data_IF_785796204322
#
_entry.id   IF_785796204322
#
_cell.length_a   1.000
_cell.length_b   1.000
_cell.length_c   1.000
_cell.angle_alpha   90.00
_cell.angle_beta   90.00
_cell.angle_gamma   90.00
#
_symmetry.space_group_name_H-M   'P 1'
#
loop_
_entity.id
_entity.type
_entity.pdbx_description
1 polymer ?
#
# COMPACT_ATOMS: atom_id res chain seq x y z
N UNK A 1 9.11 -24.34 23.80
CA UNK A 1 9.37 -22.74 23.70
C UNK A 1 10.35 -22.05 23.68
N UNK A 2 11.66 -21.56 23.56
CA UNK A 2 12.92 -21.26 24.00
C UNK A 2 12.52 -19.97 24.63
N UNK A 3 13.50 -19.73 25.83
CA UNK A 3 13.37 -18.99 26.83
C UNK A 3 14.33 -17.69 26.29
N UNK A 4 15.15 -18.07 25.31
CA UNK A 4 15.65 -16.70 23.90
C UNK A 4 15.28 -16.73 23.01
N UNK A 5 13.99 -16.73 22.78
CA UNK A 5 12.89 -16.21 21.99
C UNK A 5 12.08 -15.23 22.59
N UNK A 6 11.86 -15.02 23.58
CA UNK A 6 11.04 -14.41 24.46
C UNK A 6 11.90 -13.27 25.04
N UNK A 7 12.89 -13.63 25.62
CA UNK A 7 13.56 -12.38 25.98
C UNK A 7 14.04 -11.50 24.73
N UNK A 8 14.50 -12.25 23.94
CA UNK A 8 15.00 -11.30 22.13
C UNK A 8 13.60 -10.54 21.78
N UNK A 9 12.41 -10.99 21.51
CA UNK A 9 10.97 -10.36 21.22
C UNK A 9 10.73 -9.33 22.09
N UNK A 10 10.55 -9.60 23.73
CA UNK A 10 10.69 -8.47 24.78
C UNK A 10 11.83 -7.24 24.38
N UNK A 11 13.24 -7.69 24.23
CA UNK A 11 14.14 -6.69 23.79
C UNK A 11 13.60 -5.73 22.60
N UNK A 12 13.53 -6.69 21.57
CA UNK A 12 12.81 -5.59 20.37
C UNK A 12 11.72 -4.79 20.38
N UNK A 13 10.47 -5.37 21.55
CA UNK A 13 9.65 -4.76 21.45
C UNK A 13 9.55 -3.20 21.96
N UNK A 14 10.46 -2.67 22.37
CA UNK A 14 10.40 -1.32 22.99
C UNK A 14 10.88 -0.30 21.81
N UNK A 15 9.80 0.63 21.53
CA UNK A 15 9.92 1.63 20.77
C UNK A 15 11.08 2.04 20.72
N UNK A 16 11.79 2.73 21.48
CA UNK A 16 13.09 3.55 21.77
C UNK A 16 14.14 2.45 21.03
N UNK A 17 13.71 1.06 21.90
CA UNK A 17 15.35 0.35 21.47
C UNK A 17 15.20 -0.27 19.64
N UNK A 18 13.95 -0.21 18.89
CA UNK A 18 13.59 -0.38 17.92
C UNK A 18 13.98 0.71 17.32
N UNK A 19 14.28 2.25 17.69
CA UNK A 19 15.08 3.25 16.58
C UNK A 19 15.99 3.65 17.23
N UNK A 20 16.57 2.84 18.16
CA UNK A 20 18.50 3.04 18.51
C UNK A 20 18.66 2.23 17.41
N UNK A 21 17.94 0.84 16.91
CA UNK A 21 18.73 -0.11 15.85
C UNK A 21 18.59 0.04 14.51
N UNK A 22 16.94 1.12 14.42
CA UNK A 22 17.10 1.87 12.92
C UNK A 22 18.07 2.76 12.79
N UNK A 23 18.46 3.51 13.56
CA UNK A 23 19.53 4.85 13.85
C UNK A 23 20.77 4.27 12.93
N UNK A 24 20.98 2.75 14.08
CA UNK A 24 22.47 2.46 13.63
C UNK A 24 22.74 1.95 12.31
N UNK A 25 21.55 1.33 11.67
CA UNK A 25 21.68 0.67 10.45
C UNK A 25 21.35 1.72 9.27
N UNK A 26 20.42 2.81 9.40
CA UNK A 26 20.84 4.18 8.45
C UNK A 26 22.38 4.62 8.87
N UNK A 27 23.12 4.26 9.91
CA UNK A 27 24.58 5.38 10.11
C UNK A 27 25.48 4.25 8.35
N UNK A 28 26.15 4.91 7.82
CA UNK A 28 26.89 5.34 6.34
C UNK A 28 28.09 3.78 7.07
N UNK A 29 28.07 3.99 8.55
CA UNK A 29 29.53 2.82 8.89
C UNK A 29 28.84 1.63 9.35
N UNK A 30 27.55 1.20 9.46
CA UNK A 30 26.89 0.71 10.66
C UNK A 30 26.54 0.48 12.01
N UNK A 31 27.64 1.55 12.10
CA UNK A 31 28.42 2.10 13.91
C UNK A 31 27.79 3.62 14.45
N UNK A 32 27.33 3.68 15.33
CA UNK A 32 27.29 4.83 15.79
C UNK A 32 28.00 5.07 17.80
N UNK A 33 27.88 6.45 18.19
CA UNK A 33 28.32 6.83 19.24
C UNK A 33 27.21 6.73 20.19
N UNK A 34 26.80 6.56 21.19
CA UNK A 34 25.58 6.52 22.71
C UNK A 34 25.24 8.02 22.50
N UNK A 35 26.32 9.12 22.68
CA UNK A 35 26.44 10.56 22.19
C UNK A 35 25.61 10.79 21.33
N UNK A 36 25.29 10.04 20.44
CA UNK A 36 25.36 10.74 19.15
C UNK A 36 23.31 9.96 18.88
N UNK A 37 23.68 9.35 19.40
CA UNK A 37 22.13 8.52 19.09
C UNK A 37 21.14 9.43 20.22
N UNK A 38 21.94 9.39 21.74
CA UNK A 38 21.22 10.83 22.57
C UNK A 38 20.60 12.19 21.81
N UNK A 39 21.31 12.72 20.76
CA UNK A 39 21.05 13.46 20.38
C UNK A 39 19.87 13.31 19.28
N UNK A 40 20.07 12.61 18.32
CA UNK A 40 19.18 12.33 17.63
C UNK A 40 17.37 11.60 17.75
N UNK A 41 17.88 10.73 19.19
CA UNK A 41 16.24 10.30 19.44
C UNK A 41 15.72 11.96 20.91
N UNK A 42 16.39 13.25 20.96
CA UNK A 42 15.99 13.96 21.88
C UNK A 42 16.08 13.64 23.69
N UNK A 43 17.16 12.29 23.56
CA UNK A 43 17.01 11.75 25.04
C UNK A 43 18.32 12.16 25.50
N UNK A 44 17.93 11.61 26.56
CA UNK A 44 19.21 12.08 28.18
C UNK A 44 19.81 10.52 28.21
N UNK A 45 21.84 11.03 27.98
CA UNK A 45 22.73 10.06 27.34
C UNK A 45 22.29 8.39 28.63
N UNK A 46 22.04 8.99 29.89
CA UNK A 46 21.76 7.57 30.83
C UNK A 46 20.71 6.94 30.14
N UNK A 47 19.44 7.41 29.64
CA UNK A 47 18.28 6.64 29.13
C UNK A 47 18.98 5.45 28.06
N UNK A 48 19.76 6.45 26.86
CA UNK A 48 19.80 5.61 25.61
C UNK A 48 21.10 4.50 26.46
N UNK A 49 22.02 5.06 27.27
CA UNK A 49 22.78 3.60 28.03
C UNK A 49 22.26 2.97 28.59
N UNK A 50 21.37 3.25 28.89
CA UNK A 50 20.20 2.21 29.79
C UNK A 50 19.75 0.96 28.49
N UNK A 51 19.32 1.44 27.51
CA UNK A 51 18.40 0.74 26.14
C UNK A 51 19.93 0.03 25.88
N UNK A 52 20.91 0.69 25.63
CA UNK A 52 22.44 0.14 25.05
C UNK A 52 23.02 -1.32 25.76
N UNK A 53 22.80 -1.18 26.94
CA UNK A 53 22.82 -2.18 28.49
C UNK A 53 22.09 -3.19 28.09
N UNK A 54 21.12 -2.65 28.08
CA UNK A 54 19.95 -4.12 27.20
C UNK A 54 20.09 -5.12 26.13
N UNK A 55 20.27 -4.28 25.33
CA UNK A 55 20.68 -4.82 23.73
C UNK A 55 21.97 -5.23 23.64
N UNK A 56 22.80 -4.75 24.45
CA UNK A 56 24.33 -5.65 24.50
C UNK A 56 24.33 -7.05 25.40
N UNK A 57 23.57 -7.48 26.42
CA UNK A 57 23.08 -8.28 27.54
C UNK A 57 22.17 -9.18 26.51
N UNK A 58 21.22 -9.27 25.37
CA UNK A 58 20.85 -9.87 24.90
C UNK A 58 21.50 -9.93 23.46
N UNK A 59 22.61 -9.87 23.34
CA UNK A 59 23.84 -9.93 22.08
C UNK A 59 22.86 -9.14 20.46
N UNK A 60 22.06 -8.30 20.43
CA UNK A 60 21.56 -7.66 19.68
C UNK A 60 22.83 -7.04 19.03
N UNK A 61 23.41 -5.92 19.64
CA UNK A 61 24.28 -4.77 19.21
C UNK A 61 25.43 -5.40 20.16
N UNK A 62 26.65 -5.67 19.28
CA UNK A 62 28.42 -5.59 19.82
C UNK A 62 28.97 -3.82 19.96
N UNK A 63 29.62 -3.53 20.69
CA UNK A 63 30.64 -2.64 20.94
C UNK A 63 32.41 -2.79 20.28
N UNK A 64 32.82 -1.68 19.95
CA UNK A 64 34.31 -1.94 19.99
C UNK A 64 34.83 -0.35 20.47
N UNK A 65 35.88 -0.69 21.13
CA UNK A 65 36.68 0.30 21.31
C UNK A 65 37.02 1.09 20.70
N UNK A 66 37.57 2.42 20.01
CA UNK A 66 38.22 2.99 18.85
C UNK A 66 39.16 3.81 19.50
N UNK A 67 40.13 4.10 19.99
CA UNK A 67 40.60 5.45 20.78
C UNK A 67 39.99 5.52 21.39
N UNK A 68 39.31 6.85 21.66
CA UNK A 68 38.54 7.48 23.22
C UNK A 68 37.08 7.02 23.00
N UNK A 69 36.52 6.48 21.82
CA UNK A 69 35.62 6.09 21.84
C UNK A 69 35.12 5.00 21.80
N UNK A 70 33.65 4.60 22.01
CA UNK A 70 33.03 3.56 21.72
C UNK A 70 31.54 3.38 20.95
N UNK A 71 32.04 2.84 19.57
CA UNK A 71 31.39 2.44 18.75
C UNK A 71 30.29 0.74 18.94
N UNK A 72 29.20 1.21 18.60
CA UNK A 72 27.87 0.63 18.50
C UNK A 72 27.75 0.23 18.03
N UNK A 73 27.60 -1.16 17.52
CA UNK A 73 26.29 -2.00 15.45
C UNK A 73 25.99 -2.97 16.08
N UNK A 74 25.23 -3.56 15.25
CA UNK A 74 24.53 -4.21 15.60
C UNK A 74 25.19 -5.78 15.29
N UNK A 75 25.20 -6.52 15.95
CA UNK A 75 25.50 -7.84 16.45
C UNK A 75 25.62 -8.85 14.83
N UNK A 76 26.76 -9.55 14.92
CA UNK A 76 26.63 -10.10 13.13
C UNK A 76 25.38 -11.24 13.05
N UNK A 77 25.51 -11.68 14.74
CA UNK A 77 25.11 -13.34 14.66
C UNK A 77 23.15 -12.57 14.99
N UNK A 78 23.21 -11.18 15.15
CA UNK A 78 21.77 -10.64 15.41
C UNK A 78 21.25 -10.14 14.15
N UNK A 79 21.98 -9.32 13.32
CA UNK A 79 21.33 -8.82 11.78
C UNK A 79 20.98 -9.40 11.33
N UNK A 80 20.34 -10.73 11.32
CA UNK A 80 19.16 -11.55 10.34
C UNK A 80 18.35 -11.41 11.45
N UNK A 81 17.67 -11.17 12.40
CA UNK A 81 16.66 -11.28 13.37
C UNK A 81 16.02 -10.04 13.84
N UNK A 82 17.37 -8.62 13.61
CA UNK A 82 16.89 -7.28 13.22
C UNK A 82 16.71 -6.65 11.98
N UNK A 83 16.69 -7.45 11.51
CA UNK A 83 16.23 -7.01 9.77
C UNK A 83 14.40 -7.91 9.77
N UNK A 84 14.33 -9.10 10.29
CA UNK A 84 12.98 -9.86 10.02
C UNK A 84 12.13 -9.03 10.75
N UNK A 85 12.93 -8.36 11.88
CA UNK A 85 11.74 -7.33 13.08
C UNK A 85 11.56 -5.95 12.56
N UNK A 86 12.82 -5.35 12.22
CA UNK A 86 12.72 -4.12 11.59
C UNK A 86 12.39 -3.64 9.77
N UNK A 87 12.32 -5.04 9.17
CA UNK A 87 12.63 -4.80 8.18
C UNK A 87 14.21 -4.67 7.69
N UNK A 88 14.51 -5.32 6.62
CA UNK A 88 15.76 -4.65 6.04
C UNK A 88 15.98 -3.14 5.63
N UNK A 89 17.34 -2.52 5.64
CA UNK A 89 17.07 -1.29 5.34
C UNK A 89 17.35 -1.40 3.39
N UNK A 90 16.04 -0.58 3.55
CA UNK A 90 15.62 -0.70 1.85
C UNK A 90 17.05 0.15 0.83
N UNK A 91 17.78 -0.15 0.88
CA UNK A 91 19.02 0.47 -0.27
C UNK A 91 17.63 0.67 -1.13
N UNK A 92 18.23 2.24 -1.25
CA UNK A 92 16.88 2.85 -2.30
C UNK A 92 17.44 2.58 -3.92
N UNK A 93 16.80 1.24 -3.94
CA UNK A 93 17.20 0.66 -5.10
C UNK A 93 16.56 1.56 -6.31
N UNK A 94 17.26 2.36 -7.07
CA UNK A 94 16.92 3.56 -8.16
C UNK A 94 15.92 2.86 -9.11
N UNK A 95 14.71 3.44 -8.90
CA UNK A 95 13.64 2.55 -9.87
C UNK A 95 14.27 2.74 -11.84
N UNK A 96 14.42 2.18 -12.37
CA UNK A 96 14.45 1.57 -13.88
C UNK A 96 13.79 2.35 -14.26
N UNK A 97 12.79 3.43 -14.63
CA UNK A 97 11.39 4.24 -15.24
C UNK A 97 12.00 4.21 -16.71
N UNK A 98 12.87 4.10 -17.41
CA UNK A 98 13.16 3.77 -18.76
C UNK A 98 12.63 2.57 -19.24
N UNK A 99 12.93 1.18 -18.38
CA UNK A 99 12.57 0.13 -18.71
C UNK A 99 11.12 -0.17 -18.72
N UNK A 100 10.49 0.17 -17.55
CA UNK A 100 8.62 0.27 -17.17
C UNK A 100 8.08 1.26 -18.15
N UNK A 101 8.45 2.40 -18.67
CA UNK A 101 8.05 3.19 -19.58
C UNK A 101 8.01 2.27 -21.32
N UNK A 102 9.78 1.49 -21.25
CA UNK A 102 9.28 0.73 -22.58
C UNK A 102 8.91 -0.67 -22.62
N UNK A 103 8.36 -0.80 -21.42
CA UNK A 103 7.38 -2.43 -21.04
C UNK A 103 6.51 -2.04 -21.27
N UNK A 104 5.67 -0.95 -21.09
CA UNK A 104 3.73 -0.27 -21.37
C UNK A 104 4.02 -0.06 -22.62
N UNK A 105 5.05 0.51 -23.35
CA UNK A 105 5.22 0.73 -24.79
C UNK A 105 5.06 -0.35 -25.88
N UNK A 106 5.16 -1.70 -25.53
CA UNK A 106 5.20 -2.31 -25.97
C UNK A 106 3.86 -2.80 -25.84
N UNK A 107 2.85 -2.61 -24.45
CA UNK A 107 1.37 -3.19 -24.46
C UNK A 107 0.31 -1.93 -24.63
N UNK A 108 0.91 -1.41 -24.86
CA UNK A 108 -0.19 0.61 -24.73
C UNK A 108 0.30 1.47 -26.54
N UNK A 109 1.41 0.79 -27.00
CA UNK A 109 1.77 1.71 -27.95
C UNK A 109 1.61 1.92 -29.30
N UNK A 110 0.00 1.07 -29.56
CA UNK A 110 -0.89 1.31 -30.43
C UNK A 110 -1.70 2.47 -30.27
N UNK A 111 -2.19 2.72 -29.25
CA UNK A 111 -3.29 3.65 -28.50
C UNK A 111 -2.73 4.51 -27.50
N UNK A 112 -1.63 4.79 -27.14
CA UNK A 112 -0.79 5.59 -26.51
C UNK A 112 0.49 6.22 -26.92
N UNK A 113 1.02 7.29 -27.49
CA UNK A 113 1.93 7.87 -27.63
C UNK A 113 2.89 7.62 -26.30
N UNK A 114 4.27 7.64 -26.99
CA UNK A 114 5.42 7.31 -26.26
C UNK A 114 5.50 8.06 -25.20
N UNK A 115 5.93 9.59 -25.48
CA UNK A 115 5.78 11.00 -24.83
C UNK A 115 5.13 10.74 -23.31
N UNK A 116 3.26 10.01 -23.85
CA UNK A 116 2.23 9.97 -22.87
C UNK A 116 2.32 8.84 -22.00
N UNK A 117 3.12 8.07 -22.39
CA UNK A 117 3.14 6.86 -21.60
C UNK A 117 4.47 7.03 -20.71
N UNK A 118 5.97 7.61 -21.06
CA UNK A 118 6.69 8.09 -20.06
C UNK A 118 6.70 9.00 -19.32
N UNK A 119 5.54 10.03 -19.32
CA UNK A 119 4.74 11.15 -18.46
C UNK A 119 3.62 10.22 -16.77
N UNK A 120 2.77 9.45 -17.91
CA UNK A 120 2.03 8.22 -16.56
C UNK A 120 3.30 7.85 -15.95
N UNK A 121 4.04 6.80 -16.19
CA UNK A 121 5.13 6.50 -15.64
C UNK A 121 5.91 7.41 -14.66
N UNK A 122 6.39 8.22 -15.12
CA UNK A 122 7.09 9.30 -13.86
C UNK A 122 6.04 9.91 -12.90
N UNK A 123 4.81 10.24 -13.49
CA UNK A 123 4.12 10.83 -12.58
C UNK A 123 3.57 9.74 -11.33
N UNK A 124 3.10 8.50 -12.03
CA UNK A 124 2.69 7.31 -11.22
C UNK A 124 3.78 7.46 -10.11
N UNK A 125 4.77 6.98 -10.42
CA UNK A 125 6.55 6.48 -9.62
C UNK A 125 6.61 8.01 -8.31
N UNK A 126 6.28 9.43 -9.18
CA UNK A 126 6.40 10.58 -8.05
C UNK A 126 5.51 10.59 -6.93
N UNK A 127 3.58 10.16 -7.24
CA UNK A 127 3.09 9.74 -6.45
C UNK A 127 3.00 8.75 -5.46
N UNK A 128 3.45 7.87 -5.57
CA UNK A 128 3.87 6.26 -4.71
C UNK A 128 5.42 6.92 -4.14
N UNK A 129 6.58 7.17 -4.67
CA UNK A 129 7.22 7.78 -3.57
C UNK A 129 6.82 8.64 -2.68
N UNK A 130 5.96 9.25 -2.83
CA UNK A 130 5.60 10.34 -1.50
C UNK A 130 5.26 9.78 -0.54
N UNK A 131 4.69 8.59 -0.60
CA UNK A 131 3.76 7.40 0.60
C UNK A 131 4.89 6.87 1.17
N UNK A 132 5.50 6.84 0.31
CA UNK A 132 7.07 5.30 1.31
C UNK A 132 6.13 4.17 0.69
N UNK A 133 5.66 4.00 -0.46
CA UNK A 133 5.57 2.75 -0.46
C UNK A 133 6.21 1.38 -1.15
N UNK A 134 5.63 -0.02 0.07
CA UNK A 134 6.62 -1.05 -0.38
C UNK A 134 6.71 -1.13 -1.73
N UNK A 135 7.50 -1.93 -2.37
CA UNK A 135 7.65 -2.54 -3.86
C UNK A 135 7.80 -1.51 -4.93
N UNK A 136 8.33 0.00 -4.85
CA UNK A 136 8.11 1.24 -5.66
C UNK A 136 8.17 0.49 -7.18
N UNK A 137 9.37 0.56 -7.64
CA UNK A 137 9.44 -0.17 -8.90
C UNK A 137 7.89 -0.96 -9.92
N UNK A 138 7.72 -2.02 -9.02
CA UNK A 138 6.43 -2.93 -9.41
C UNK A 138 4.87 -2.33 -9.20
N UNK A 139 5.33 -1.57 -8.45
CA UNK A 139 3.64 -1.22 -7.86
C UNK A 139 3.28 0.35 -8.93
N UNK A 140 4.86 0.92 -9.72
CA UNK A 140 4.77 2.23 -10.27
C UNK A 140 4.41 1.53 -12.08
N UNK A 141 4.78 0.28 -12.03
CA UNK A 141 4.27 -0.31 -13.23
C UNK A 141 2.88 -0.42 -13.12
N UNK A 142 2.54 -1.57 -12.55
CA UNK A 142 0.95 -1.75 -12.26
C UNK A 142 -0.02 -0.48 -11.83
N UNK A 143 0.27 1.13 -11.60
CA UNK A 143 -0.44 1.95 -11.60
C UNK A 143 -0.25 2.60 -13.16
N UNK A 144 0.95 2.94 -13.45
CA UNK A 144 0.92 3.46 -14.59
C UNK A 144 -0.41 2.48 -15.96
N UNK A 145 0.16 0.92 -15.62
CA UNK A 145 -0.51 0.35 -16.46
C UNK A 145 -2.36 0.86 -16.18
N UNK A 146 -2.69 0.36 -14.97
CA UNK A 146 -3.90 0.85 -14.90
C UNK A 146 -4.38 2.61 -15.16
N UNK A 147 -3.85 3.37 -15.18
CA UNK A 147 -4.02 4.77 -15.74
C UNK A 147 -3.94 4.60 -16.92
N UNK A 148 -3.23 3.84 -17.59
CA UNK A 148 -2.98 3.88 -19.70
C UNK A 148 -4.15 3.14 -20.11
N UNK A 149 -4.94 1.92 -19.07
CA UNK A 149 -5.76 1.13 -18.99
C UNK A 149 -7.50 2.34 -18.81
N UNK A 150 -6.78 3.58 -18.24
CA UNK A 150 -8.07 3.79 -18.10
C UNK A 150 -8.44 5.08 -19.02
N UNK A 151 -6.73 5.67 -19.24
CA UNK A 151 -6.98 6.64 -19.99
C UNK A 151 -7.54 6.14 -21.68
N UNK A 152 -6.95 5.05 -22.19
CA UNK A 152 -7.83 4.14 -23.47
C UNK A 152 -9.43 3.96 -23.19
N UNK A 153 -9.86 3.44 -22.43
CA UNK A 153 -10.96 3.45 -21.79
C UNK A 153 -11.80 4.77 -22.11
N UNK A 154 -11.96 5.91 -21.32
CA UNK A 154 -11.85 7.06 -21.27
C UNK A 154 -12.55 7.62 -22.87
N UNK A 155 -11.52 7.41 -23.78
CA UNK A 155 -11.78 7.76 -24.94
C UNK A 155 -12.71 6.35 -25.91
N UNK A 156 -12.96 5.52 -25.72
CA UNK A 156 -13.63 4.49 -26.15
C UNK A 156 -15.13 4.61 -26.47
N UNK A 157 -15.67 4.10 -27.32
CA UNK A 157 -17.15 4.14 -27.45
C UNK A 157 -18.06 3.08 -26.49
N UNK A 158 -18.80 3.98 -25.46
CA UNK A 158 -19.49 3.08 -24.44
C UNK A 158 -20.50 1.27 -24.89
N UNK A 159 -20.58 1.31 -26.24
CA UNK A 159 -21.03 -0.32 -27.01
C UNK A 159 -19.69 -0.62 -26.53
N UNK A 160 -18.68 -0.82 -26.73
CA UNK A 160 -17.16 -1.60 -27.00
C UNK A 160 -16.50 -2.24 -25.65
N UNK A 161 -17.32 -1.27 -24.46
CA UNK A 161 -16.50 -1.43 -23.48
C UNK A 161 -17.39 -2.40 -22.26
N UNK A 162 -16.56 -3.13 -21.17
CA UNK A 162 -17.08 -3.61 -20.10
C UNK A 162 -17.00 -2.97 -19.34
N UNK A 163 -18.43 -3.18 -18.49
CA UNK A 163 -18.80 -1.91 -17.56
C UNK A 163 -17.62 -1.66 -16.11
N UNK A 164 -17.62 -0.73 -15.90
CA UNK A 164 -16.35 0.14 -15.23
C UNK A 164 -16.73 0.47 -13.75
N UNK A 165 -16.52 -0.08 -12.88
CA UNK A 165 -16.63 0.77 -11.15
C UNK A 165 -15.41 0.77 -10.62
N UNK A 166 -15.29 1.92 -10.04
CA UNK A 166 -14.78 3.02 -8.96
C UNK A 166 -14.67 2.86 -7.97
N UNK A 167 -14.38 2.06 -7.00
CA UNK A 167 -14.13 2.27 -5.29
C UNK A 167 -13.18 3.40 -5.19
N UNK A 168 -13.63 4.25 -4.23
CA UNK A 168 -13.17 5.53 -3.70
C UNK A 168 -13.05 5.65 -1.64
N UNK A 169 -12.70 5.50 -1.33
CA UNK A 169 -11.96 5.33 -0.14
C UNK A 169 -11.27 6.63 0.25
N UNK A 170 -10.89 7.30 1.57
CA UNK A 170 -9.63 7.63 2.04
C UNK A 170 -8.79 6.72 2.23
N UNK A 171 -8.12 5.50 2.51
CA UNK A 171 -7.24 5.49 2.69
C UNK A 171 -6.23 4.37 1.27
N UNK A 172 -7.75 3.87 0.79
CA UNK A 172 -7.14 3.04 -0.33
C UNK A 172 -7.11 1.45 0.55
N UNK A 173 -7.22 1.09 1.81
CA UNK A 173 -6.57 0.08 2.60
C UNK A 173 -7.65 -0.29 3.19
N UNK A 174 -9.06 -0.18 3.01
CA UNK A 174 -10.43 -0.82 3.43
C UNK A 174 -11.19 -0.94 2.28
N UNK A 175 -11.80 -0.04 2.87
CA UNK A 175 -13.52 -0.42 1.91
C UNK A 175 -13.37 -0.24 0.91
N UNK A 176 -12.60 0.19 0.35
CA UNK A 176 -12.53 -0.26 -1.21
C UNK A 176 -12.18 -0.98 -1.67
N UNK A 177 -11.06 -1.83 -0.76
CA UNK A 177 -10.48 -2.97 -1.31
C UNK A 177 -11.07 -4.02 -1.42
N UNK A 178 -11.86 -4.05 -0.05
CA UNK A 178 -13.08 -5.07 0.21
C UNK A 178 -14.06 -5.13 -0.71
N UNK A 179 -14.42 -4.06 -1.26
CA UNK A 179 -15.80 -4.34 -2.44
C UNK A 179 -14.86 -4.39 -3.60
N UNK A 180 -13.94 -3.74 -4.00
CA UNK A 180 -12.81 -4.59 -4.89
C UNK A 180 -12.82 -5.92 -5.47
N UNK A 181 -12.08 -6.18 -3.94
CA UNK A 181 -12.16 -7.56 -3.97
C UNK A 181 -13.22 -8.69 -4.21
N UNK A 182 -14.33 -8.36 -3.92
CA UNK A 182 -15.52 -9.08 -3.47
C UNK A 182 -15.86 -8.71 -5.15
N UNK A 183 -16.29 -7.54 -5.74
CA UNK A 183 -16.56 -7.26 -7.04
C UNK A 183 -15.67 -7.98 -7.93
N UNK A 184 -14.60 -7.58 -8.09
CA UNK A 184 -13.71 -9.03 -9.07
C UNK A 184 -13.75 -10.27 -9.07
N UNK A 185 -14.26 -10.65 -8.02
CA UNK A 185 -14.20 -12.48 -7.59
C UNK A 185 -15.64 -12.60 -7.78
N UNK A 186 -16.51 -12.04 -7.70
CA UNK A 186 -17.87 -12.52 -8.35
C UNK A 186 -18.26 -12.41 -10.03
N UNK A 187 -17.45 -11.08 -10.52
CA UNK A 187 -17.85 -10.53 -11.45
C UNK A 187 -16.76 -11.34 -12.57
N UNK A 188 -15.84 -11.72 -12.32
CA UNK A 188 -14.76 -12.10 -13.42
C UNK A 188 -14.12 -11.26 -14.62
N UNK A 189 -14.23 -11.42 -15.83
CA UNK A 189 -14.10 -10.51 -16.36
C UNK A 189 -15.15 -9.65 -16.47
N UNK A 190 -16.63 -9.73 -16.54
CA UNK A 190 -17.70 -8.89 -16.99
C UNK A 190 -17.74 -7.51 -16.36
N UNK A 191 -16.98 -7.26 -15.34
CA UNK A 191 -16.66 -5.67 -15.06
C UNK A 191 -15.31 -5.39 -14.95
N UNK A 192 -14.64 -4.40 -15.28
CA UNK A 192 -13.62 -3.74 -15.01
C UNK A 192 -13.68 -3.14 -13.57
N UNK A 193 -12.78 -3.43 -12.52
CA UNK A 193 -13.02 -2.97 -11.66
C UNK A 193 -11.95 -1.58 -10.90
N UNK A 194 -11.77 -1.04 -10.68
CA UNK A 194 -10.89 0.32 -10.04
C UNK A 194 -10.45 0.53 -8.50
N UNK A 195 -9.75 0.71 -7.71
CA UNK A 195 -9.76 1.59 -6.71
C UNK A 195 -9.27 2.76 -6.47
N UNK A 196 -9.03 3.29 -5.75
CA UNK A 196 -8.30 4.87 -5.05
C UNK A 196 -8.61 5.33 -3.90
N UNK A 197 -7.62 6.24 -3.65
CA UNK A 197 -7.93 6.91 -2.13
C UNK A 197 -7.44 8.38 -2.29
N UNK A 198 -8.24 8.79 -1.54
CA UNK A 198 -7.92 10.49 -1.55
C UNK A 198 -6.87 10.89 -0.35
N UNK A 199 -6.41 9.65 0.20
CA UNK A 199 -5.30 9.92 1.06
C UNK A 199 -4.57 8.51 1.33
N UNK A 200 -4.08 8.08 0.28
CA UNK A 200 -3.83 6.69 0.51
C UNK A 200 -2.35 6.48 1.52
N UNK A 201 -2.69 5.49 2.29
CA UNK A 201 -1.78 4.59 3.35
C UNK A 201 -0.41 3.41 2.47
N UNK A 202 0.10 3.16 3.24
CA UNK A 202 1.38 2.28 2.58
C UNK A 202 0.99 1.03 1.81
N UNK A 203 0.36 0.12 2.80
CA UNK A 203 -0.09 -0.86 2.39
C UNK A 203 -1.72 -1.41 2.60
N UNK A 204 -2.19 -2.42 2.02
CA UNK A 204 -3.32 -3.14 2.72
C UNK A 204 -3.44 -3.48 4.22
N UNK A 205 -4.49 -3.12 4.92
CA UNK A 205 -4.63 -3.40 6.24
C UNK A 205 -5.12 -5.07 6.53
N UNK A 206 -3.80 -5.90 7.08
CA UNK A 206 -3.94 -7.09 7.53
C UNK A 206 -5.16 -7.65 7.83
N UNK A 207 -5.87 -6.73 8.14
CA UNK A 207 -7.40 -7.33 8.89
C UNK A 207 -8.61 -7.62 7.41
N UNK A 208 -8.05 -6.61 6.77
CA UNK A 208 -8.99 -6.38 5.22
C UNK A 208 -8.54 -7.86 4.77
N UNK A 209 -7.06 -7.92 4.55
CA UNK A 209 -6.30 -8.84 3.85
C UNK A 209 -7.16 -10.49 4.38
N UNK A 210 -6.95 -10.06 5.87
CA UNK A 210 -7.65 -11.39 6.77
C UNK A 210 -9.22 -11.67 5.90
N UNK A 211 -10.47 -10.92 6.49
CA UNK A 211 -11.49 -10.88 6.05
C UNK A 211 -11.77 -11.17 4.55
N UNK A 212 -11.19 -11.16 4.00
CA UNK A 212 -10.98 -11.64 2.51
C UNK A 212 -10.72 -12.76 2.12
N UNK A 213 -9.50 -13.52 2.69
CA UNK A 213 -9.12 -14.41 2.85
C UNK A 213 -10.54 -15.33 3.11
N UNK A 214 -11.04 -15.48 4.32
CA UNK A 214 -11.95 -16.75 4.99
C UNK A 214 -12.85 -16.55 4.16
N UNK A 215 -13.27 -15.79 3.25
CA UNK A 215 -14.34 -15.80 2.27
C UNK A 215 -13.46 -16.45 0.97
N UNK A 216 -12.56 -17.00 0.80
CA UNK A 216 -11.36 -17.21 -0.41
C UNK A 216 -11.37 -15.62 -1.65
N UNK A 217 -11.48 -14.34 -1.04
CA UNK A 217 -11.12 -13.69 -2.10
C UNK A 217 -10.03 -13.07 -1.88
N UNK A 218 -9.03 -13.37 -3.03
CA UNK A 218 -7.57 -12.67 -3.08
C UNK A 218 -7.79 -11.10 -3.12
N UNK A 219 -6.98 -11.00 -2.63
CA UNK A 219 -6.29 -9.48 -2.65
C UNK A 219 -5.44 -8.87 -3.71
N UNK A 220 -5.20 -9.77 -4.37
CA UNK A 220 -4.10 -10.19 -5.75
C UNK A 220 -2.63 -9.06 -5.65
N UNK A 221 -2.76 -8.16 -6.64
CA UNK A 221 -2.17 -7.25 -6.58
C UNK A 221 -2.06 -6.10 -6.29
N UNK A 222 -3.41 -6.11 -4.99
CA UNK A 222 -3.69 -4.59 -5.46
C UNK A 222 -2.82 -4.01 -4.20
N UNK A 223 -3.00 -2.52 -3.86
CA UNK A 223 -1.96 -1.62 -2.97
C UNK A 223 -2.88 -0.19 -3.06
N UNK A 224 -2.92 0.35 -2.34
CA UNK A 224 -3.52 1.52 -1.97
C UNK A 224 -2.86 2.64 -2.75
N UNK A 225 -3.21 3.22 -3.65
CA UNK A 225 -3.12 4.29 -4.62
C UNK A 225 -4.34 5.25 -5.23
N UNK A 226 -3.44 6.60 -5.05
CA UNK A 226 -4.06 8.05 -4.96
C UNK A 226 -5.03 7.88 -5.91
N UNK A 227 -5.87 8.53 -6.08
CA UNK A 227 -7.44 8.95 -6.98
C UNK A 227 -6.38 9.78 -8.39
N UNK A 228 -7.09 9.54 -9.16
CA UNK A 228 -6.30 10.64 -10.30
C UNK A 228 -8.00 10.54 -11.30
N UNK A 229 -7.38 11.60 -12.40
CA UNK A 229 -8.66 12.15 -13.21
C UNK A 229 -9.26 10.80 -13.75
N UNK A 230 -8.48 10.55 -14.82
CA UNK A 230 -8.53 9.18 -15.51
C UNK A 230 -9.54 8.12 -15.02
N UNK A 231 -8.75 7.65 -13.88
CA UNK A 231 -9.73 6.80 -13.03
C UNK A 231 -11.21 6.94 -13.23
N UNK A 232 -11.57 8.07 -12.78
CA UNK A 232 -13.05 8.96 -12.65
C UNK A 232 -13.52 8.75 -14.18
N UNK A 233 -13.19 9.19 -14.98
CA UNK A 233 -13.22 9.51 -16.47
C UNK A 233 -13.55 8.28 -16.97
N UNK A 234 -13.25 7.16 -16.65
CA UNK A 234 -13.57 5.93 -17.38
C UNK A 234 -14.22 5.02 -16.77
N UNK A 235 -14.72 5.54 -15.16
CA UNK A 235 -15.54 4.76 -14.64
C UNK A 235 -17.24 5.08 -15.34
N UNK A 236 -18.05 4.11 -15.08
CA UNK A 236 -19.45 4.04 -15.26
C UNK A 236 -20.18 4.26 -14.20
N UNK A 237 -19.63 3.96 -12.92
CA UNK A 237 -20.06 4.21 -11.63
C UNK A 237 -19.37 4.44 -10.91
N UNK A 238 -18.68 5.40 -9.76
CA UNK A 238 -18.16 5.86 -9.08
C UNK A 238 -18.63 5.64 -7.63
N UNK A 239 -17.98 4.77 -6.49
CA UNK A 239 -18.88 4.83 -5.53
C UNK A 239 -17.66 5.30 -4.63
N UNK A 240 -18.17 6.51 -3.42
CA UNK A 240 -17.40 6.86 -2.69
C UNK A 240 -17.74 5.85 -1.16
N UNK A 241 -17.06 5.76 -0.38
CA UNK A 241 -17.03 5.26 1.06
C UNK A 241 -16.12 6.17 1.88
N UNK A 242 -16.84 7.60 2.40
CA UNK A 242 -16.46 8.40 3.45
C UNK A 242 -14.80 9.17 2.85
N UNK A 243 -14.99 9.72 1.41
CA UNK A 243 -14.02 10.55 1.04
C UNK A 243 -14.24 11.94 0.74
N UNK A 244 -15.87 12.53 0.85
CA UNK A 244 -16.06 13.37 0.53
C UNK A 244 -16.23 14.16 -0.41
N UNK A 245 -15.87 15.13 -0.64
CA UNK A 245 -15.67 16.17 -1.97
C UNK A 245 -14.40 15.76 -2.48
N UNK A 246 -13.69 14.86 -2.23
CA UNK A 246 -12.37 14.57 -3.14
C UNK A 246 -12.33 13.91 -4.40
N UNK A 247 -13.48 13.65 -4.89
CA UNK A 247 -13.88 13.16 -6.24
C UNK A 247 -14.63 14.44 -7.06
N UNK A 248 -13.87 14.48 -8.30
CA UNK A 248 -14.74 15.24 -9.04
C UNK A 248 -15.56 14.80 -9.77
N UNK A 249 -16.66 15.35 -9.91
CA UNK A 249 -18.15 15.05 -10.80
C UNK A 249 -17.90 15.10 -12.21
N UNK A 250 -18.34 14.05 -13.07
CA UNK A 250 -18.16 14.29 -14.37
C UNK A 250 -19.77 14.00 -14.99
N UNK A 251 -19.73 14.21 -16.05
CA UNK A 251 -21.80 14.21 -16.38
C UNK A 251 -21.45 12.65 -17.17
N UNK A 252 -22.52 12.04 -17.37
CA UNK A 252 -22.50 10.39 -17.43
C UNK A 252 -22.30 9.55 -16.48
N UNK A 253 -21.35 10.12 -15.64
CA UNK A 253 -21.34 8.55 -14.33
C UNK A 253 -22.39 8.61 -13.58
N UNK A 254 -22.73 7.99 -12.98
CA UNK A 254 -23.65 7.21 -12.10
C UNK A 254 -22.18 7.17 -10.66
N UNK A 255 -22.62 8.13 -10.03
CA UNK A 255 -22.25 8.32 -8.29
C UNK A 255 -23.57 7.49 -7.14
N UNK A 256 -22.31 6.49 -6.65
CA UNK A 256 -23.48 6.21 -5.40
C UNK A 256 -22.13 6.55 -4.12
N UNK A 257 -23.13 7.24 -2.96
CA UNK A 257 -22.13 7.09 -1.51
C UNK A 257 -22.77 6.00 -0.85
N UNK A 258 -21.72 5.09 -0.70
CA UNK A 258 -21.61 4.11 0.50
C UNK A 258 -21.12 4.55 2.27
N UNK A 259 -22.49 4.82 2.94
CA UNK A 259 -22.43 4.79 3.88
C UNK A 259 -22.19 3.77 4.72
N UNK A 260 -20.90 3.59 5.38
CA UNK A 260 -20.52 2.64 5.89
C UNK A 260 -19.41 2.82 6.75
N UNK A 261 -19.47 2.03 7.87
CA UNK A 261 -18.80 1.84 9.23
C UNK A 261 -17.32 2.01 8.82
N UNK A 262 -16.22 2.81 9.53
CA UNK A 262 -14.54 2.54 8.91
C UNK A 262 -13.80 1.39 10.11
N UNK A 263 -13.40 0.70 9.16
CA UNK A 263 -12.30 -0.42 9.79
C UNK A 263 -11.66 -0.07 10.53
N UNK A 264 -10.84 1.29 10.58
CA UNK A 264 -9.72 1.65 11.21
C UNK A 264 -9.82 1.20 13.07
N UNK A 265 -8.51 0.32 13.00
CA UNK A 265 -8.42 0.41 14.35
C UNK A 265 -9.54 -1.15 15.26
N UNK A 266 -10.59 -1.02 14.38
CA UNK A 266 -11.59 -2.38 14.43
C UNK A 266 -10.72 -3.67 14.91
N UNK A 267 -11.90 -4.38 15.95
CA UNK A 267 -11.01 -6.01 16.00
C UNK A 267 -12.02 -6.68 14.48
N UNK A 268 -11.00 -7.64 14.54
CA UNK A 268 -12.00 -8.44 12.94
C UNK A 268 -13.11 -8.90 12.84
N UNK A 269 -14.03 -9.05 14.00
CA UNK A 269 -15.23 -9.23 13.97
C UNK A 269 -15.93 -8.45 13.57
N UNK A 270 -15.83 -7.29 13.74
CA UNK A 270 -16.43 -6.01 13.48
C UNK A 270 -15.95 -5.75 11.80
N UNK A 271 -14.64 -5.84 11.42
CA UNK A 271 -14.45 -5.64 10.01
C UNK A 271 -15.82 -6.86 9.32
N UNK A 272 -15.62 -8.09 9.81
CA UNK A 272 -16.44 -9.01 8.89
C UNK A 272 -18.43 -8.67 8.93
N UNK A 273 -18.47 -7.60 10.31
CA UNK A 273 -19.71 -7.11 9.78
C UNK A 273 -20.00 -6.23 8.30
N UNK A 274 -18.93 -5.30 8.53
CA UNK A 274 -18.28 -4.19 7.29
C UNK A 274 -18.19 -5.00 6.35
N UNK A 275 -17.55 -6.23 5.99
CA UNK A 275 -17.09 -6.99 4.77
C UNK A 275 -18.46 -7.58 4.58
N UNK A 276 -19.14 -7.81 5.17
CA UNK A 276 -20.77 -8.52 4.72
C UNK A 276 -22.08 -7.60 4.12
N UNK A 277 -21.83 -6.60 5.13
CA UNK A 277 -22.16 -5.34 4.43
C UNK A 277 -22.31 -5.19 3.26
N UNK A 278 -20.65 -5.05 2.87
CA UNK A 278 -19.91 -4.66 1.17
C UNK A 278 -20.62 -5.94 0.25
N UNK A 279 -20.31 -7.14 0.92
CA UNK A 279 -20.56 -8.26 -0.19
C UNK A 279 -22.76 -8.10 -0.97
N UNK A 280 -23.20 -8.06 0.79
CA UNK A 280 -24.70 -7.51 -0.29
C UNK A 280 -24.83 -6.55 -0.99
N UNK A 281 -24.19 -5.31 -0.98
CA UNK A 281 -24.33 -4.39 -1.90
C UNK A 281 -23.53 -4.66 -3.10
N UNK A 282 -22.62 -5.14 -3.06
CA UNK A 282 -21.80 -5.64 -4.20
C UNK A 282 -22.33 -6.51 -5.64
N UNK A 283 -23.20 -7.46 -4.16
CA UNK A 283 -24.05 -8.11 -5.20
C UNK A 283 -25.43 -7.60 -5.41
N UNK A 284 -25.71 -6.64 -5.39
CA UNK A 284 -26.65 -5.32 -5.49
C UNK A 284 -26.48 -4.65 -6.68
N UNK A 285 -25.23 -4.60 -6.59
CA UNK A 285 -24.63 -3.45 -8.08
C UNK A 285 -24.30 -4.39 -9.02
N UNK A 286 -24.00 -5.89 -8.78
CA UNK A 286 -23.88 -6.37 -9.88
C UNK A 286 -24.92 -7.28 -10.76
N UNK A 287 -25.78 -7.36 -9.84
CA UNK A 287 -27.22 -7.40 -10.25
C UNK A 287 -27.69 -6.30 -11.60
N UNK A 288 -27.85 -5.13 -11.43
CA UNK A 288 -28.07 -3.62 -11.65
C UNK A 288 -27.08 -3.49 -12.77
N UNK A 289 -25.74 -3.98 -12.85
CA UNK A 289 -25.31 -3.88 -13.94
C UNK A 289 -25.93 -5.12 -15.13
N UNK A 290 -25.70 -6.04 -14.94
CA UNK A 290 -26.09 -7.27 -15.69
C UNK A 290 -27.16 -7.07 -16.38
N UNK A 291 -28.29 -6.45 -15.52
CA UNK A 291 -29.51 -6.01 -15.97
C UNK A 291 -29.33 -4.73 -16.92
N UNK A 292 -28.70 -3.78 -16.82
CA UNK A 292 -28.25 -2.43 -18.32
C UNK A 292 -27.46 -2.96 -19.19
N UNK A 293 -26.77 -3.99 -19.00
CA UNK A 293 -26.22 -5.00 -20.37
C UNK A 293 -27.28 -5.33 -21.02
N UNK A 294 -28.42 -6.26 -20.86
CA UNK A 294 -29.52 -7.01 -21.47
C UNK A 294 -30.38 -5.99 -22.27
N UNK A 295 -30.58 -5.08 -21.40
CA UNK A 295 -31.42 -3.77 -22.45
C UNK A 295 -30.63 -3.24 -23.15
N UNK A 296 -29.09 -3.45 -23.39
CA UNK A 296 -28.29 -2.82 -24.26
C UNK A 296 -28.03 -3.34 -25.96
N UNK A 297 -28.45 -4.47 -25.27
CA UNK A 297 -28.16 -5.44 -26.28
C UNK A 297 -29.57 -6.02 -27.27
N UNK A 298 -30.46 -6.08 -27.00
CA UNK A 298 -31.94 -6.22 -27.26
C UNK A 298 -32.60 -4.85 -28.32
#
# INVERSE_FOLDING_TARGET
>A
MDAGTDAALTSLGDPTRARILSLMRASPDGRVLVGRLATELGLRQPTVSHHMKTLLADGIVSREPVGRQVWYSVAPDAADRVDALLGRPREAASVDLDRIAADLQARFGERVDADQIREVVADSHARLSATDAPLLASRTFSFAASRLDALTAASARPSDTTPSVLFVCVQNAGRSQLAAGILRHLAGGAVSVRTAGSAPTTDVRSTIVTALDEIGVSIGDEFPKPLTDEAVRAADVVITMGCGDACPIYPGTRYLDWELEDPVGKPLAAVRGIRDDIDRRVRELLTELRSAEKVNTS
#
